data_IF_677153230784
#
_entry.id   IF_677153230784
#
_cell.length_a   1.000
_cell.length_b   1.000
_cell.length_c   1.000
_cell.angle_alpha   90.00
_cell.angle_beta   90.00
_cell.angle_gamma   90.00
#
_symmetry.space_group_name_H-M   'P 1'
#
loop_
_entity.id
_entity.type
_entity.pdbx_description
1 polymer ?
#
# COMPACT_ATOMS: atom_id res chain seq x y z
N UNK A 1 -13.17 46.56 21.98
CA UNK A 1 -14.43 46.49 21.03
C UNK A 1 -13.79 46.56 19.34
N UNK A 2 -12.47 47.34 18.71
CA UNK A 2 -12.62 46.83 17.39
C UNK A 2 -11.45 45.70 17.31
N UNK A 3 -10.63 45.77 18.95
CA UNK A 3 -9.66 44.56 18.94
C UNK A 3 -10.04 43.04 18.94
N UNK A 4 -11.11 42.90 19.77
CA UNK A 4 -12.15 41.96 20.61
C UNK A 4 -12.53 41.13 18.91
N UNK A 5 -13.35 41.96 17.84
CA UNK A 5 -14.01 42.02 16.78
C UNK A 5 -12.93 41.70 16.06
N UNK A 6 -11.92 41.43 15.97
CA UNK A 6 -10.43 41.44 14.86
C UNK A 6 -10.20 39.91 15.14
N UNK A 7 -9.96 39.69 16.53
CA UNK A 7 -9.52 38.31 17.13
C UNK A 7 -10.54 37.57 17.10
N UNK A 8 -11.75 37.81 17.21
CA UNK A 8 -12.91 36.80 16.85
C UNK A 8 -13.10 36.42 14.88
N UNK A 9 -12.98 37.38 14.57
CA UNK A 9 -12.78 37.45 12.82
C UNK A 9 -11.94 36.50 12.63
N UNK A 10 -10.24 36.50 12.91
CA UNK A 10 -9.54 35.71 13.21
C UNK A 10 -9.27 34.70 13.29
N UNK A 11 -9.97 34.13 14.38
CA UNK A 11 -10.22 32.73 14.86
C UNK A 11 -11.62 31.96 14.32
N UNK A 12 -12.37 32.96 13.61
CA UNK A 12 -13.26 32.22 12.79
C UNK A 12 -13.05 31.83 11.43
N UNK A 13 -12.23 32.53 10.52
CA UNK A 13 -11.47 32.38 9.43
C UNK A 13 -10.50 31.45 9.62
N UNK A 14 -9.95 31.11 11.06
CA UNK A 14 -8.97 29.48 10.89
C UNK A 14 -9.58 28.57 11.22
N UNK A 15 -10.98 28.93 11.90
CA UNK A 15 -11.97 27.31 11.87
C UNK A 15 -12.66 27.36 10.41
N UNK A 16 -12.74 28.21 10.03
CA UNK A 16 -13.54 28.10 8.21
C UNK A 16 -12.26 27.22 7.64
N UNK A 17 -11.28 27.60 7.35
CA UNK A 17 -9.81 26.73 7.09
C UNK A 17 -9.40 25.44 7.58
N UNK A 18 -9.81 25.03 8.94
CA UNK A 18 -9.40 23.72 9.54
C UNK A 18 -11.11 23.07 8.79
N UNK A 19 -12.18 23.32 8.63
CA UNK A 19 -13.22 22.70 8.33
C UNK A 19 -13.01 22.25 6.58
N UNK A 20 -12.82 23.58 6.04
CA UNK A 20 -12.70 23.15 4.92
C UNK A 20 -11.37 21.86 4.65
N UNK A 21 -10.00 21.82 5.19
CA UNK A 21 -9.15 20.88 4.84
C UNK A 21 -9.63 19.96 5.53
N UNK A 22 -10.25 19.54 6.64
CA UNK A 22 -11.18 18.37 7.42
C UNK A 22 -12.55 17.81 5.78
N UNK A 23 -12.79 18.27 5.33
CA UNK A 23 -13.86 18.20 4.25
C UNK A 23 -12.94 17.74 2.82
N UNK A 24 -11.69 18.49 2.77
CA UNK A 24 -10.79 17.64 1.46
C UNK A 24 -10.36 16.59 1.81
N UNK A 25 -9.69 16.32 3.21
CA UNK A 25 -9.19 15.27 3.86
C UNK A 25 -10.44 14.11 3.65
N UNK A 26 -11.75 14.20 3.70
CA UNK A 26 -12.61 13.16 3.73
C UNK A 26 -13.15 12.64 2.40
N UNK A 27 -13.20 14.02 1.81
CA UNK A 27 -13.41 13.52 0.10
C UNK A 27 -12.63 12.78 -0.54
N UNK A 28 -11.41 13.17 -0.27
CA UNK A 28 -10.27 12.01 -0.27
C UNK A 28 -9.91 10.87 0.01
N UNK A 29 -10.38 10.97 1.25
CA UNK A 29 -10.50 8.94 1.63
C UNK A 29 -11.38 8.08 1.33
N UNK A 30 -12.93 9.26 0.95
CA UNK A 30 -13.82 8.40 0.27
C UNK A 30 -13.16 8.05 -1.14
N UNK A 31 -12.75 8.83 -1.99
CA UNK A 31 -12.25 8.61 -3.05
C UNK A 31 -11.21 7.56 -3.64
N UNK A 32 -10.41 7.77 -2.71
CA UNK A 32 -9.47 6.49 -2.30
C UNK A 32 -10.13 5.23 -1.93
N UNK A 33 -11.02 5.26 -0.77
CA UNK A 33 -11.51 3.87 -0.92
C UNK A 33 -12.55 3.46 -1.94
N UNK A 34 -13.29 4.24 -2.55
CA UNK A 34 -13.98 4.00 -3.98
C UNK A 34 -13.23 3.40 -4.73
N UNK A 35 -11.90 4.23 -5.06
CA UNK A 35 -11.21 3.62 -5.91
C UNK A 35 -10.23 2.01 -5.62
N UNK A 36 -10.42 1.96 -4.41
CA UNK A 36 -9.39 0.25 -4.41
C UNK A 36 -10.74 -0.66 -4.14
N UNK A 37 -12.27 -0.32 -4.16
CA UNK A 37 -13.57 -1.09 -4.44
C UNK A 37 -13.38 -1.44 -6.06
N UNK A 38 -13.00 -0.50 -6.52
CA UNK A 38 -13.29 -0.85 -7.97
C UNK A 38 -11.97 -2.23 -8.67
N UNK A 39 -10.19 -2.01 -7.59
CA UNK A 39 -10.21 -3.18 -7.84
C UNK A 39 -10.07 -3.81 -7.55
N UNK A 40 -11.06 -3.94 -6.21
CA UNK A 40 -10.85 -5.07 -5.29
C UNK A 40 -12.40 -6.07 -6.27
N UNK A 41 -13.49 -5.00 -6.92
CA UNK A 41 -14.14 -5.77 -7.91
C UNK A 41 -13.99 -6.25 -8.80
N UNK A 42 -12.87 -6.03 -9.37
CA UNK A 42 -11.72 -6.39 -10.61
C UNK A 42 -11.06 -7.77 -10.22
N UNK A 43 -10.87 -7.71 -9.46
CA UNK A 43 -9.98 -8.98 -9.01
C UNK A 43 -9.97 -10.49 -9.15
N UNK A 44 -9.39 -11.08 -9.56
CA UNK A 44 -9.65 -12.89 -9.71
C UNK A 44 -9.74 -13.04 -8.37
N UNK A 45 -11.14 -13.85 -7.64
CA UNK A 45 -11.34 -14.21 -6.24
C UNK A 45 -10.39 -15.70 -5.86
N UNK A 46 -9.82 -16.09 -7.16
CA UNK A 46 -8.66 -17.47 -6.96
C UNK A 46 -7.04 -16.58 -6.44
N UNK A 47 -7.08 -15.39 -7.01
CA UNK A 47 -5.54 -14.26 -6.70
C UNK A 47 -5.12 -14.77 -5.27
N UNK A 48 -4.55 -14.91 -4.69
CA UNK A 48 -3.85 -15.00 -3.50
C UNK A 48 -2.61 -14.67 -4.08
N UNK A 49 -1.74 -14.01 -2.96
CA UNK A 49 -0.15 -14.04 -3.21
C UNK A 49 0.81 -14.35 -1.56
N UNK A 50 1.58 -15.17 -1.45
CA UNK A 50 2.61 -15.20 -0.18
C UNK A 50 3.61 -14.14 -0.12
N UNK A 51 3.72 -13.28 0.73
CA UNK A 51 4.18 -12.37 1.05
C UNK A 51 5.69 -13.26 1.55
N UNK A 52 6.70 -12.04 2.20
CA UNK A 52 7.83 -12.76 2.44
C UNK A 52 7.59 -13.28 3.96
N UNK A 53 6.95 -12.79 4.91
CA UNK A 53 6.50 -13.31 5.82
C UNK A 53 5.80 -14.61 6.14
N UNK A 54 5.91 -15.02 4.68
CA UNK A 54 4.98 -16.42 4.98
C UNK A 54 3.38 -16.09 4.75
N UNK A 55 3.11 -14.96 5.22
CA UNK A 55 1.15 -14.75 5.39
C UNK A 55 1.07 -14.29 3.51
N UNK A 56 -0.73 -15.12 3.77
CA UNK A 56 -1.07 -15.11 2.41
C UNK A 56 -2.15 -13.83 2.09
N UNK A 57 -1.72 -13.37 1.17
CA UNK A 57 -2.96 -12.02 0.94
C UNK A 57 -3.57 -12.44 -0.22
N UNK A 58 -4.72 -11.80 0.06
CA UNK A 58 -5.57 -12.29 -0.75
C UNK A 58 -6.65 -10.99 -1.03
N UNK A 59 -7.79 -10.69 -1.71
CA UNK A 59 -8.26 -9.33 -2.31
C UNK A 59 -8.98 -9.04 -1.40
N UNK A 60 -9.59 -9.55 -0.01
CA UNK A 60 -10.56 -9.34 0.80
C UNK A 60 -8.89 -8.19 1.53
N UNK A 61 -8.18 -8.68 1.66
CA UNK A 61 -6.91 -8.01 2.58
C UNK A 61 -6.63 -6.63 2.00
N UNK A 62 -7.30 -5.93 0.82
CA UNK A 62 -6.91 -4.80 0.26
C UNK A 62 -8.06 -3.90 0.90
N UNK A 63 -9.32 -4.37 1.70
CA UNK A 63 -10.33 -3.30 1.71
C UNK A 63 -10.15 -3.33 3.09
N UNK A 64 -9.48 -3.93 3.98
CA UNK A 64 -8.69 -3.95 5.42
C UNK A 64 -7.68 -2.35 5.36
N UNK A 65 -6.88 -2.43 4.18
CA UNK A 65 -6.35 -1.09 3.96
C UNK A 65 -6.84 0.20 3.15
N UNK A 66 -5.90 1.63 3.94
CA UNK A 66 -5.84 2.80 3.01
C UNK A 66 -5.16 2.67 1.78
N UNK A 67 -5.61 2.74 0.35
CA UNK A 67 -4.79 3.31 -0.64
C UNK A 67 -4.62 4.88 -0.53
N UNK A 68 -3.16 4.84 -0.88
CA UNK A 68 -2.46 5.91 -1.25
C UNK A 68 -2.18 6.65 -2.27
N UNK A 69 -1.77 5.71 -3.30
CA UNK A 69 -1.77 5.79 -4.51
C UNK A 69 -1.67 4.65 -5.61
N UNK A 70 -2.14 4.92 -6.75
CA UNK A 70 -2.39 3.78 -7.57
C UNK A 70 -1.50 4.28 -9.04
N UNK A 71 -1.10 3.65 -9.82
CA UNK A 71 -0.94 4.03 -11.28
C UNK A 71 -0.07 2.88 -11.61
N UNK A 72 0.39 3.16 -12.92
CA UNK A 72 1.04 1.71 -13.89
C UNK A 72 2.63 1.67 -14.19
N UNK A 73 3.23 0.73 -13.19
CA UNK A 73 4.38 0.70 -13.34
C UNK A 73 5.31 -0.60 -14.34
N UNK A 74 6.56 -0.61 -14.21
CA UNK A 74 6.78 -1.93 -14.92
C UNK A 74 8.28 -2.22 -14.07
N UNK A 75 7.80 -3.89 -13.88
CA UNK A 75 8.49 -4.67 -12.95
C UNK A 75 9.59 -5.09 -13.90
N UNK A 76 10.89 -4.64 -13.62
CA UNK A 76 11.92 -5.84 -14.65
C UNK A 76 12.32 -7.08 -13.48
N UNK A 77 11.91 -8.12 -14.44
CA UNK A 77 12.21 -9.18 -14.56
C UNK A 77 13.75 -10.36 -14.92
N UNK A 78 13.81 -11.55 -15.24
CA UNK A 78 14.89 -12.07 -15.77
C UNK A 78 14.93 -11.78 -17.40
N UNK A 79 13.64 -11.76 -17.74
CA UNK A 79 12.75 -11.89 -18.95
C UNK A 79 13.03 -10.51 -19.83
N UNK A 80 13.04 -9.47 -18.85
CA UNK A 80 12.87 -8.50 -19.27
C UNK A 80 12.41 -7.28 -18.86
N UNK A 81 10.87 -6.91 -19.00
CA UNK A 81 10.02 -6.08 -18.07
C UNK A 81 8.70 -6.20 -18.61
N UNK A 82 7.62 -6.30 -16.88
CA UNK A 82 6.65 -6.64 -16.55
C UNK A 82 6.06 -5.43 -16.57
N UNK A 83 4.78 -5.11 -17.37
CA UNK A 83 4.05 -4.59 -17.26
C UNK A 83 3.22 -4.65 -15.95
N UNK A 84 2.70 -3.70 -15.10
CA UNK A 84 1.52 -3.89 -13.84
C UNK A 84 1.20 -2.98 -13.62
N UNK A 85 -0.32 -2.67 -12.49
CA UNK A 85 -0.83 -1.31 -11.77
C UNK A 85 -0.57 -2.15 -10.48
N UNK A 86 0.48 -0.65 -10.08
CA UNK A 86 0.97 -0.94 -8.57
C UNK A 86 -0.20 -0.09 -7.89
N UNK A 87 -0.52 -0.16 -6.36
CA UNK A 87 -1.26 -0.05 -5.81
C UNK A 87 -0.38 -0.03 -3.86
N UNK A 88 0.12 1.07 -3.87
CA UNK A 88 0.82 1.77 -2.82
C UNK A 88 -1.08 1.54 -1.81
N UNK A 89 -0.80 0.78 -0.58
CA UNK A 89 -1.58 1.13 0.75
C UNK A 89 -0.98 1.58 1.77
N UNK A 90 -1.40 1.79 3.02
CA UNK A 90 -0.87 2.20 4.49
C UNK A 90 0.06 1.20 4.46
N UNK A 91 0.02 0.23 4.66
CA UNK A 91 1.60 -0.98 5.05
C UNK A 91 1.87 -1.78 3.71
N UNK A 92 1.51 -1.95 2.43
CA UNK A 92 2.00 -2.76 1.79
C UNK A 92 1.85 -2.14 0.18
N UNK A 93 3.26 -2.77 -0.01
CA UNK A 93 3.09 -2.10 -2.06
C UNK A 93 2.75 -3.70 -2.71
N UNK A 94 1.36 -3.16 -3.58
CA UNK A 94 0.97 -4.73 -4.25
C UNK A 94 1.25 -4.33 -5.83
N UNK A 95 1.61 -5.10 -6.24
CA UNK A 95 1.65 -4.99 -8.07
C UNK A 95 0.72 -6.10 -8.57
N UNK A 96 -0.35 -5.61 -9.19
CA UNK A 96 -1.46 -6.57 -9.97
C UNK A 96 -1.07 -6.38 -11.52
N UNK A 97 -1.28 -7.24 -11.90
CA UNK A 97 -1.19 -7.56 -13.67
C UNK A 97 -2.69 -7.62 -14.49
N UNK A 98 -3.31 -7.38 -15.54
CA UNK A 98 -4.40 -7.26 -16.09
C UNK A 98 -4.29 -9.07 -17.09
N UNK A 99 -4.87 -9.74 -16.48
CA UNK A 99 -5.01 -10.52 -17.33
C UNK A 99 -6.69 -10.80 -17.32
N UNK A 100 -6.96 -11.53 -18.82
CA UNK A 100 -8.79 -11.82 -19.21
C UNK A 100 -9.77 -10.55 -18.40
N UNK A 101 -9.33 -9.67 -18.82
CA UNK A 101 -9.93 -8.25 -18.25
C UNK A 101 -10.27 -8.22 -16.18
N UNK A 102 -9.51 -9.19 -15.88
CA UNK A 102 -9.50 -9.35 -14.26
C UNK A 102 -8.05 -8.86 -13.77
N UNK A 103 -7.72 -8.15 -12.76
CA UNK A 103 -6.52 -8.04 -11.87
C UNK A 103 -6.60 -9.24 -11.33
N UNK A 104 -4.72 -9.90 -11.34
CA UNK A 104 -4.72 -10.79 -10.67
C UNK A 104 -3.20 -10.07 -10.12
N UNK A 105 -2.94 -10.75 -9.00
CA UNK A 105 -1.17 -10.42 -8.51
C UNK A 105 -0.54 -10.58 -9.23
N UNK A 106 0.82 -9.88 -9.50
CA UNK A 106 1.41 -10.06 -10.43
C UNK A 106 2.65 -11.26 -10.16
N UNK A 107 3.61 -11.93 -10.96
CA UNK A 107 3.95 -13.12 -10.78
C UNK A 107 5.91 -12.64 -11.38
N UNK A 108 6.39 -12.41 -10.52
CA UNK A 108 7.74 -11.88 -10.77
C UNK A 108 8.78 -13.18 -10.20
N UNK A 109 9.58 -13.69 -11.19
CA UNK A 109 10.50 -14.79 -10.87
C UNK A 109 10.60 -15.33 -9.65
N UNK A 110 9.03 -15.93 -8.96
CA UNK A 110 8.71 -16.77 -7.93
C UNK A 110 8.99 -15.67 -6.72
N UNK A 111 9.35 -14.16 -7.16
CA UNK A 111 8.92 -13.57 -5.62
C UNK A 111 8.21 -12.76 -5.74
N UNK A 112 7.95 -12.55 -4.12
CA UNK A 112 6.72 -11.89 -3.98
C UNK A 112 6.33 -10.15 -4.38
N UNK A 113 5.12 -10.08 -5.08
CA UNK A 113 4.56 -8.82 -5.53
C UNK A 113 3.54 -8.39 -4.60
N UNK A 114 3.61 -8.41 -3.47
CA UNK A 114 3.21 -8.02 -2.17
C UNK A 114 4.16 -7.65 -0.70
N UNK A 115 4.90 -6.66 -1.19
CA UNK A 115 6.22 -5.80 -0.46
C UNK A 115 5.68 -5.15 0.61
N UNK A 116 5.68 -5.77 2.01
CA UNK A 116 5.57 -5.48 2.99
C UNK A 116 6.30 -3.73 3.38
N UNK A 117 6.32 -2.73 3.55
CA UNK A 117 6.71 -1.34 3.47
C UNK A 117 7.77 -1.11 4.80
N UNK A 118 7.91 -2.39 5.68
CA UNK A 118 8.13 -2.39 7.06
C UNK A 118 9.78 -2.71 6.96
N UNK A 119 10.71 -1.88 6.83
CA UNK A 119 11.77 -2.09 7.06
C UNK A 119 12.61 -1.75 5.32
N UNK A 120 11.36 -1.18 4.19
CA UNK A 120 11.72 -1.29 3.02
C UNK A 120 12.41 -0.09 2.75
N UNK A 121 13.63 -0.14 1.98
CA UNK A 121 14.44 0.93 1.64
C UNK A 121 14.10 0.97 0.42
N UNK A 122 13.98 2.28 -0.31
CA UNK A 122 14.06 2.81 -1.32
C UNK A 122 15.16 3.63 -2.05
N UNK A 123 15.19 3.07 -3.37
CA UNK A 123 16.56 4.24 -3.77
C UNK A 123 16.33 4.32 -5.16
N UNK A 124 17.34 5.15 -5.64
CA UNK A 124 17.02 6.00 -7.22
C UNK A 124 18.30 4.51 -8.19
N UNK A 125 17.56 4.20 -9.42
CA UNK A 125 18.72 3.65 -10.03
C UNK A 125 19.50 4.44 -11.13
N UNK A 126 20.64 4.45 -10.68
CA UNK A 126 21.75 5.02 -11.09
C UNK A 126 21.34 5.58 -12.55
N UNK A 127 21.74 4.34 -13.49
CA UNK A 127 21.63 4.30 -14.93
C UNK A 127 20.22 4.37 -15.75
N UNK A 128 18.95 4.69 -15.04
CA UNK A 128 17.49 4.82 -15.16
C UNK A 128 17.13 6.09 -14.49
N UNK A 129 16.81 6.61 -15.02
CA UNK A 129 16.20 8.27 -14.20
C UNK A 129 14.83 7.77 -13.87
N UNK A 130 14.04 7.07 -14.72
CA UNK A 130 12.50 6.43 -14.38
C UNK A 130 12.68 5.40 -13.24
N UNK A 131 14.15 4.89 -13.18
CA UNK A 131 13.91 3.19 -12.41
C UNK A 131 14.30 4.04 -10.76
N UNK A 132 13.59 2.91 -9.80
CA UNK A 132 13.42 3.22 -8.33
C UNK A 132 13.73 1.29 -8.18
N UNK A 133 14.62 1.16 -6.84
CA UNK A 133 14.82 0.03 -6.60
C UNK A 133 14.41 -0.11 -5.11
N UNK A 134 13.34 -1.16 -5.14
CA UNK A 134 13.01 -1.35 -3.87
C UNK A 134 13.47 -2.60 -2.88
N UNK A 135 13.88 -2.34 -1.45
CA UNK A 135 15.26 -3.46 -1.05
C UNK A 135 14.56 -3.67 0.02
N UNK A 136 14.22 -5.46 0.69
CA UNK A 136 13.36 -5.67 1.51
C UNK A 136 14.38 -5.95 2.67
N UNK A 137 15.06 -4.86 3.16
CA UNK A 137 15.94 -4.65 4.62
C UNK A 137 15.43 -5.64 6.00
N UNK A 138 14.90 -6.41 5.91
CA UNK A 138 14.33 -6.93 7.61
C UNK A 138 13.89 -8.76 7.59
N UNK A 139 14.41 -9.57 6.38
CA UNK A 139 14.04 -10.78 6.37
C UNK A 139 14.87 -11.22 6.03
N UNK A 140 15.60 -12.53 6.45
CA UNK A 140 16.77 -12.98 6.18
C UNK A 140 17.40 -13.18 5.16
N UNK A 141 16.84 -13.18 3.86
CA UNK A 141 17.33 -12.75 2.83
C UNK A 141 16.47 -11.54 1.72
N UNK A 142 17.12 -10.57 1.83
CA UNK A 142 16.62 -9.65 1.46
C UNK A 142 16.57 -9.21 -0.26
N UNK A 143 15.55 -8.68 -0.42
CA UNK A 143 15.55 -8.89 -2.38
C UNK A 143 15.63 -7.69 -2.71
N UNK A 144 16.21 -7.07 -3.65
CA UNK A 144 16.06 -6.10 -4.71
C UNK A 144 15.46 -6.12 -5.82
N UNK A 145 14.04 -5.34 -5.77
CA UNK A 145 13.23 -5.25 -7.38
C UNK A 145 13.52 -4.56 -7.96
N UNK A 146 14.02 -4.19 -9.15
CA UNK A 146 13.86 -2.60 -9.95
C UNK A 146 12.33 -2.43 -10.68
N UNK A 147 12.07 -1.49 -10.24
CA UNK A 147 10.64 -0.42 -10.54
C UNK A 147 10.40 0.50 -11.42
N UNK A 148 10.06 0.43 -12.82
CA UNK A 148 10.23 1.78 -13.38
C UNK A 148 8.61 2.21 -13.79
N UNK A 149 9.33 3.98 -13.62
CA UNK A 149 8.19 4.54 -13.88
C UNK A 149 7.88 5.08 -15.40
N UNK A 150 6.84 5.41 -15.71
CA UNK A 150 7.05 6.06 -16.94
C UNK A 150 7.65 7.51 -17.39
N UNK A 151 8.03 7.98 -16.14
CA UNK A 151 8.55 9.36 -16.41
C UNK A 151 9.84 9.47 -15.04
N UNK A 152 10.81 10.64 -15.18
CA UNK A 152 11.43 10.48 -13.42
C UNK A 152 10.79 11.44 -12.41
N UNK A 153 10.14 12.35 -12.80
CA UNK A 153 8.77 12.82 -11.71
C UNK A 153 7.55 11.93 -11.76
N UNK A 154 7.32 11.41 -12.28
CA UNK A 154 6.58 10.08 -11.31
C UNK A 154 6.98 8.88 -11.07
N UNK A 155 8.67 8.71 -11.11
CA UNK A 155 9.16 8.00 -10.33
C UNK A 155 9.75 9.08 -9.08
N UNK A 156 9.91 10.29 -8.59
CA UNK A 156 10.14 10.86 -7.90
C UNK A 156 8.61 11.01 -7.29
N UNK A 157 7.65 11.20 -7.36
CA UNK A 157 6.04 10.82 -6.69
C UNK A 157 6.03 9.55 -5.93
N UNK A 158 6.09 8.73 -6.50
CA UNK A 158 6.06 7.45 -5.91
C UNK A 158 7.39 7.02 -5.30
N UNK A 159 8.36 7.63 -5.17
CA UNK A 159 10.05 7.33 -4.05
C UNK A 159 8.82 8.51 -3.00
N UNK A 160 8.63 9.58 -2.47
CA UNK A 160 7.95 10.42 -1.99
C UNK A 160 7.15 9.92 -0.95
N UNK A 161 6.39 9.14 -2.04
CA UNK A 161 4.62 8.23 -1.38
C UNK A 161 5.26 7.26 -0.36
N UNK A 162 5.98 6.33 -0.72
CA UNK A 162 6.74 5.03 -0.76
C UNK A 162 7.21 5.83 1.01
N UNK A 163 8.21 6.68 1.38
CA UNK A 163 8.68 7.56 2.50
C UNK A 163 8.14 7.82 3.39
N UNK A 164 6.85 8.94 2.94
CA UNK A 164 5.75 9.22 3.47
C UNK A 164 4.82 8.51 4.34
N UNK A 165 4.50 6.86 3.43
CA UNK A 165 3.72 5.91 4.11
C UNK A 165 4.26 5.40 5.05
N UNK A 166 5.83 4.75 4.75
CA UNK A 166 6.64 3.78 5.90
C UNK A 166 6.86 4.54 6.69
N UNK A 167 7.01 6.09 6.67
CA UNK A 167 7.24 7.37 8.06
C UNK A 167 5.97 7.56 8.66
N UNK A 168 4.30 7.21 8.02
CA UNK A 168 3.37 7.10 9.34
C UNK A 168 3.44 5.74 9.46
N UNK A 169 3.32 5.07 9.22
CA UNK A 169 3.57 3.55 9.67
C UNK A 169 4.42 3.73 10.64
N UNK A 170 5.86 4.00 10.82
CA UNK A 170 6.47 4.03 12.22
C UNK A 170 5.94 4.47 13.61
N UNK A 171 5.16 5.79 13.17
CA UNK A 171 3.83 6.59 14.26
C UNK A 171 2.78 5.58 14.72
N UNK A 172 2.17 4.86 13.72
CA UNK A 172 1.08 3.77 14.34
C UNK A 172 1.69 2.46 14.81
N UNK A 173 2.75 2.19 15.93
CA UNK A 173 3.13 1.14 16.07
C UNK A 173 2.25 0.30 16.62
N UNK A 174 1.64 -0.28 15.78
CA UNK A 174 0.82 -1.71 16.35
C UNK A 174 0.58 -2.48 15.37
N UNK A 175 0.62 -3.53 15.44
CA UNK A 175 1.28 -5.23 14.76
C UNK A 175 0.28 -4.82 13.18
N UNK A 176 1.32 -5.37 12.23
CA UNK A 176 0.17 -5.28 10.94
C UNK A 176 -1.05 -5.91 10.49
N UNK A 177 -1.72 -4.72 9.60
CA UNK A 177 -2.87 -5.88 9.82
C UNK A 177 -3.30 -7.27 9.94
N UNK A 178 -3.15 -8.12 9.80
CA UNK A 178 -3.27 -9.66 9.58
C UNK A 178 -4.12 -9.97 8.50
N UNK A 179 -3.99 -10.75 7.76
CA UNK A 179 -4.70 -11.54 6.94
C UNK A 179 -5.91 -11.87 7.44
N UNK A 180 -7.41 -11.99 6.80
CA UNK A 180 -8.42 -12.54 7.02
C UNK A 180 -8.40 -14.33 6.90
N UNK A 181 -7.25 -14.83 6.16
CA UNK A 181 -6.84 -16.18 6.57
C UNK A 181 -6.17 -16.80 7.51
N UNK A 182 -5.45 -15.65 8.14
CA UNK A 182 -4.63 -15.75 9.48
C UNK A 182 -5.69 -15.46 10.35
N UNK A 183 -6.21 -14.64 10.47
CA UNK A 183 -7.24 -14.54 11.27
C UNK A 183 -8.54 -15.85 11.30
N UNK A 184 -8.74 -15.94 10.39
CA UNK A 184 -9.93 -17.35 10.49
C UNK A 184 -9.11 -18.64 11.48
N UNK A 185 -7.67 -18.83 10.59
CA UNK A 185 -6.65 -19.68 11.41
C UNK A 185 -6.93 -19.43 12.51
N UNK A 186 -5.67 -18.01 12.81
CA UNK A 186 -5.96 -18.17 14.56
C UNK A 186 -7.19 -18.54 15.42
N UNK A 187 -8.15 -18.08 14.40
CA UNK A 187 -10.01 -18.42 15.45
C UNK A 187 -10.10 -20.04 15.36
N UNK A 188 -9.64 -20.25 14.69
CA UNK A 188 -10.39 -21.73 14.42
C UNK A 188 -9.13 -22.66 15.45
N UNK A 189 -7.33 -22.38 15.53
CA UNK A 189 -6.51 -22.65 16.35
C UNK A 189 -7.16 -22.43 18.00
N UNK A 190 -7.39 -21.37 18.04
CA UNK A 190 -8.30 -20.46 19.89
C UNK A 190 -8.90 -21.59 20.13
N UNK A 191 -10.45 -21.82 19.33
CA UNK A 191 -11.31 -22.92 19.83
C UNK A 191 -10.89 -24.17 19.50
N UNK A 192 -9.85 -24.84 19.04
CA UNK A 192 -9.55 -26.12 19.01
C UNK A 192 -8.76 -26.61 20.16
N UNK A 193 -7.83 -25.21 20.76
CA UNK A 193 -7.39 -25.17 22.17
C UNK A 193 -8.43 -25.23 23.33
N UNK A 194 -9.58 -24.28 23.25
CA UNK A 194 -10.53 -24.57 24.06
C UNK A 194 -11.53 -25.50 23.92
N UNK A 195 -11.59 -26.23 22.66
CA UNK A 195 -12.05 -27.23 22.91
C UNK A 195 -11.33 -29.02 23.42
N UNK A 196 -10.12 -28.53 23.78
CA UNK A 196 -8.95 -29.82 24.52
C UNK A 196 -8.57 -29.47 25.95
N UNK A 197 -9.75 -28.71 26.74
CA UNK A 197 -9.71 -28.39 28.04
C UNK A 197 -7.95 -28.14 28.68
N UNK A 198 -6.84 -27.24 27.65
CA UNK A 198 -5.85 -26.30 28.28
C UNK A 198 -6.25 -24.88 28.65
#
# INVERSE_FOLDING_TARGET
KNEEDYDDLTEAVRLMKEVIAAVDSKVNEHEKRRRLKEFHSRMDSKSIMMMKSGQIFAREDLLRRRLIHDGALQLKNMQGRLKVHALLLSDVFVFLQEKDQKYVYAMLDQRSTVISLQKLIVREVANEERGLFLITAGIEKPEMMEVLANSKDERNTWMQLIQEAMQSREKDEDEGIPSETEDDKRQLETKAKEMRGE
#
